data_IF_031314949997
#
_entry.id   IF_031314949997
#
_cell.length_a   1.000
_cell.length_b   1.000
_cell.length_c   1.000
_cell.angle_alpha   90.00
_cell.angle_beta   90.00
_cell.angle_gamma   90.00
#
_symmetry.space_group_name_H-M   'P 1'
#
loop_
_entity.id
_entity.type
_entity.pdbx_description
1 polymer ?
#
# COMPACT_ATOMS: atom_id res chain seq x y z
N UNK A 1 -21.14 8.92 16.78
CA UNK A 1 -20.71 10.20 17.40
C UNK A 1 -19.23 10.54 16.18
N UNK A 2 -19.20 11.78 15.88
CA UNK A 2 -17.79 12.17 14.65
C UNK A 2 -16.83 12.44 15.67
N UNK A 3 -15.55 11.15 15.24
CA UNK A 3 -14.94 11.90 16.57
C UNK A 3 -14.22 13.41 16.07
N UNK A 4 -13.99 13.90 16.84
CA UNK A 4 -12.87 15.15 16.75
C UNK A 4 -11.81 14.97 16.17
N UNK A 5 -11.32 15.67 14.83
CA UNK A 5 -9.67 15.70 14.30
C UNK A 5 -8.93 16.07 15.08
N UNK A 6 -7.81 14.76 15.09
CA UNK A 6 -6.72 15.15 15.47
C UNK A 6 -5.58 15.67 14.45
N UNK A 7 -4.78 16.79 15.78
CA UNK A 7 -4.09 17.08 14.71
C UNK A 7 -2.72 16.55 14.86
N UNK A 8 -2.10 16.45 13.34
CA UNK A 8 -0.79 16.24 13.79
C UNK A 8 0.41 16.57 13.16
N UNK A 9 1.53 16.56 12.93
CA UNK A 9 2.82 17.37 12.72
C UNK A 9 3.85 16.59 11.87
N UNK A 10 3.59 17.14 10.68
CA UNK A 10 4.75 15.98 9.21
C UNK A 10 6.24 16.21 9.88
N UNK A 11 6.36 15.05 10.11
CA UNK A 11 7.92 14.86 11.11
C UNK A 11 9.07 14.74 9.79
N UNK A 12 8.50 14.45 9.00
CA UNK A 12 9.38 13.93 7.42
C UNK A 12 8.57 13.61 6.06
N UNK A 13 8.92 14.15 4.99
CA UNK A 13 9.01 14.51 3.96
C UNK A 13 9.91 13.66 3.17
N UNK A 14 9.59 12.94 2.18
CA UNK A 14 10.54 11.53 1.32
C UNK A 14 10.08 11.84 0.09
N UNK A 15 10.61 12.25 -0.53
CA UNK A 15 10.42 12.02 -2.61
C UNK A 15 10.54 10.63 -2.81
N UNK A 16 9.56 9.91 -3.25
CA UNK A 16 9.48 8.54 -3.95
C UNK A 16 9.71 8.79 -5.53
N UNK A 17 8.78 9.81 -6.12
CA UNK A 17 9.08 10.14 -7.27
C UNK A 17 8.55 11.19 -8.04
N UNK A 18 8.85 11.95 -9.04
CA UNK A 18 8.24 12.97 -9.60
C UNK A 18 6.81 13.37 -9.20
N UNK A 19 6.33 12.39 -8.79
CA UNK A 19 4.59 12.04 -8.79
C UNK A 19 4.07 11.79 -7.34
N UNK A 20 5.08 11.06 -6.12
CA UNK A 20 5.14 10.75 -5.28
C UNK A 20 5.61 10.80 -4.13
N UNK A 21 4.75 11.54 -2.81
CA UNK A 21 6.22 11.60 -1.68
C UNK A 21 5.60 11.17 -0.02
N UNK A 22 6.63 10.22 0.77
CA UNK A 22 6.26 9.91 1.77
C UNK A 22 6.23 10.81 2.41
N UNK A 23 4.99 11.08 3.48
CA UNK A 23 5.04 11.57 4.42
C UNK A 23 4.49 11.24 5.73
N UNK A 24 5.46 11.42 6.70
CA UNK A 24 5.34 11.06 8.01
C UNK A 24 4.78 12.04 8.91
N UNK A 25 3.57 11.47 9.56
CA UNK A 25 2.85 12.12 10.44
C UNK A 25 2.81 11.59 12.23
N UNK A 26 3.16 12.84 13.11
CA UNK A 26 3.44 12.65 14.18
C UNK A 26 2.49 13.07 14.84
N UNK A 27 1.69 13.15 16.72
CA UNK A 27 0.68 13.65 16.92
C UNK A 27 1.04 12.98 18.53
N UNK A 28 0.12 13.99 19.34
CA UNK A 28 -0.36 13.27 21.21
C UNK A 28 -0.70 12.49 20.81
N UNK A 29 -1.90 11.78 19.94
CA UNK A 29 -1.92 10.33 19.99
C UNK A 29 -1.88 9.84 19.02
N UNK A 30 -1.36 8.68 18.67
CA UNK A 30 -1.35 8.17 17.45
C UNK A 30 -2.43 6.54 17.62
N UNK A 31 -2.96 6.48 16.47
CA UNK A 31 -4.10 5.23 16.16
C UNK A 31 -3.72 4.43 16.41
N UNK A 32 -4.47 3.41 16.88
CA UNK A 32 -4.52 1.82 16.71
C UNK A 32 -5.12 1.86 15.29
N UNK A 33 -4.40 1.07 14.65
CA UNK A 33 -5.15 0.51 13.64
C UNK A 33 -4.33 -0.93 12.33
N UNK A 34 -5.11 -1.41 12.14
CA UNK A 34 -5.22 -2.49 11.42
C UNK A 34 -4.32 -2.22 9.85
N UNK A 35 -2.96 -2.70 9.38
CA UNK A 35 -2.52 -2.39 8.22
C UNK A 35 -3.27 -2.22 7.24
N UNK A 36 -3.03 -1.28 6.45
CA UNK A 36 -4.03 -1.10 5.42
C UNK A 36 -5.59 -0.15 5.29
N UNK A 37 -5.91 -0.09 6.35
CA UNK A 37 -6.82 0.83 6.94
C UNK A 37 -6.52 2.32 6.32
N UNK A 38 -7.42 3.03 6.27
CA UNK A 38 -7.22 4.69 5.89
C UNK A 38 -7.71 5.91 6.84
N UNK A 39 -7.07 6.58 6.49
CA UNK A 39 -7.88 7.93 7.60
C UNK A 39 -8.12 8.75 6.10
N UNK A 40 -9.17 9.87 6.29
CA UNK A 40 -9.23 11.41 6.25
C UNK A 40 -8.09 12.61 7.06
N UNK A 41 -7.24 12.52 5.70
CA UNK A 41 -6.61 13.95 6.06
C UNK A 41 -7.02 15.08 5.39
N UNK A 42 -7.02 16.22 6.22
CA UNK A 42 -7.27 17.75 5.54
C UNK A 42 -6.40 18.27 5.93
N UNK A 43 -6.24 19.85 5.17
CA UNK A 43 -6.04 21.26 5.74
C UNK A 43 -6.83 21.99 5.54
N UNK A 44 -6.39 23.02 6.76
CA UNK A 44 -7.34 24.22 7.49
C UNK A 44 -7.47 24.98 5.71
N UNK A 45 -8.46 25.44 5.58
CA UNK A 45 -9.61 25.70 4.23
C UNK A 45 -9.15 25.15 2.67
N UNK A 46 -8.45 23.93 2.38
CA UNK A 46 -8.11 23.35 1.51
C UNK A 46 -9.57 21.82 1.17
N UNK A 47 -9.79 21.72 2.44
CA UNK A 47 -10.85 20.41 2.70
C UNK A 47 -10.13 19.19 3.17
N UNK A 48 -10.74 18.24 3.21
CA UNK A 48 -10.49 16.55 3.41
C UNK A 48 -10.26 15.83 2.37
N UNK A 49 -9.78 14.59 2.38
CA UNK A 49 -9.68 13.42 1.15
C UNK A 49 -9.18 11.83 2.11
N UNK A 50 -9.44 10.97 1.52
CA UNK A 50 -8.81 9.70 1.94
C UNK A 50 -7.74 8.99 1.46
N UNK A 51 -7.09 8.40 2.93
CA UNK A 51 -5.30 8.30 2.10
C UNK A 51 -5.32 6.81 2.88
N UNK A 52 -4.61 5.65 2.46
CA UNK A 52 -4.27 4.96 3.40
C UNK A 52 -2.78 4.82 4.28
N UNK A 53 -3.23 4.24 5.54
CA UNK A 53 -1.66 4.29 6.03
C UNK A 53 -0.91 3.18 5.76
N UNK A 54 0.18 3.79 5.48
CA UNK A 54 1.37 3.01 4.05
C UNK A 54 2.61 2.73 5.69
N UNK A 55 2.02 2.96 7.21
CA UNK A 55 2.76 2.55 7.97
C UNK A 55 2.56 1.14 8.81
N UNK A 56 3.30 0.29 9.20
CA UNK A 56 2.72 -0.97 10.32
C UNK A 56 1.91 -0.08 11.24
N UNK A 57 1.15 -1.34 12.13
CA UNK A 57 1.11 -0.79 13.57
C UNK A 57 2.14 -0.86 14.71
N UNK A 58 3.05 -1.93 14.60
CA UNK A 58 3.89 -1.80 15.08
C UNK A 58 5.44 -0.63 14.37
N UNK A 59 5.04 0.08 13.71
CA UNK A 59 6.34 1.36 13.63
C UNK A 59 6.29 2.27 14.36
N UNK A 60 7.02 2.46 14.65
CA UNK A 60 7.30 3.53 16.32
C UNK A 60 7.63 5.08 15.83
N UNK A 61 7.63 5.37 14.49
CA UNK A 61 8.14 6.65 13.89
C UNK A 61 6.31 7.81 13.49
N UNK A 62 5.52 6.91 13.88
CA UNK A 62 4.20 7.84 13.59
C UNK A 62 3.71 7.18 12.54
N UNK A 63 2.42 7.62 11.94
CA UNK A 63 1.75 7.27 10.54
C UNK A 63 2.72 8.08 9.56
N UNK A 64 2.63 6.64 8.36
CA UNK A 64 2.61 7.28 6.72
C UNK A 64 2.06 7.12 5.92
N UNK A 65 2.00 7.94 5.42
CA UNK A 65 0.69 8.38 3.81
C UNK A 65 1.99 8.65 3.10
N UNK A 66 1.84 7.42 1.53
CA UNK A 66 2.08 7.84 0.46
C UNK A 66 1.13 8.85 -0.52
N UNK A 67 1.41 10.16 -0.74
CA UNK A 67 0.63 10.90 -1.39
C UNK A 67 1.02 11.03 -2.86
N UNK A 68 -0.33 11.28 -3.37
CA UNK A 68 -0.10 11.37 -5.36
C UNK A 68 0.27 12.82 -5.13
N UNK A 69 0.95 13.34 -5.82
CA UNK A 69 0.63 14.63 -6.80
C UNK A 69 -0.68 14.85 -7.52
N UNK A 70 -1.75 16.35 -7.14
CA UNK A 70 -3.09 16.38 -7.63
C UNK A 70 -3.14 17.56 -7.23
N UNK A 71 -4.82 17.59 -7.27
CA UNK A 71 -5.55 18.70 -7.00
C UNK A 71 -6.18 18.77 -5.55
N UNK A 72 -6.74 20.15 -4.80
CA UNK A 72 -7.44 19.78 -3.63
C UNK A 72 -6.14 19.67 -2.89
N UNK A 73 -7.06 18.69 -1.55
CA UNK A 73 -6.34 18.35 -0.79
C UNK A 73 -4.64 17.16 -0.84
N UNK A 74 -4.63 16.71 -1.98
CA UNK A 74 -3.74 15.46 -2.39
C UNK A 74 -2.70 16.96 -2.84
N UNK A 75 -2.43 17.84 -3.90
CA UNK A 75 -1.66 18.62 -4.00
C UNK A 75 -1.31 19.32 -2.85
N UNK A 76 -2.33 19.87 -2.42
CA UNK A 76 -1.69 20.35 -0.74
C UNK A 76 -0.92 20.29 0.37
N UNK A 77 -1.25 18.31 0.52
CA UNK A 77 -0.16 17.44 1.33
C UNK A 77 0.91 17.24 0.33
N UNK A 78 0.69 17.19 -0.69
CA UNK A 78 2.23 16.88 -1.62
C UNK A 78 3.44 18.26 -1.70
N UNK A 79 2.33 19.45 -0.94
CA UNK A 79 3.40 20.80 -1.21
C UNK A 79 3.67 20.80 0.83
N UNK A 80 3.53 19.93 0.98
CA UNK A 80 4.11 20.23 3.12
C UNK A 80 5.41 19.99 3.37
N UNK A 81 5.80 20.09 4.19
CA UNK A 81 7.14 20.28 4.75
C UNK A 81 7.05 19.79 6.25
N UNK A 82 8.13 19.72 6.84
CA UNK A 82 8.22 19.68 8.13
C UNK A 82 7.98 20.21 8.56
N UNK A 83 7.15 20.57 10.20
CA UNK A 83 6.49 21.13 10.87
C UNK A 83 5.05 21.52 10.26
N UNK A 84 4.43 21.55 9.10
CA UNK A 84 3.32 21.97 8.84
C UNK A 84 2.33 20.40 9.34
N UNK A 85 1.06 21.22 9.77
CA UNK A 85 -0.15 20.68 10.55
C UNK A 85 -1.31 20.02 9.46
N UNK A 86 -1.37 18.86 9.77
CA UNK A 86 -2.25 17.96 9.29
C UNK A 86 -3.80 17.56 9.96
N UNK A 87 -4.91 18.06 9.48
CA UNK A 87 -5.81 17.50 10.43
C UNK A 87 -6.10 16.21 9.89
N UNK A 88 -6.72 15.21 11.07
CA UNK A 88 -6.58 13.75 10.50
C UNK A 88 -7.91 13.37 11.19
N UNK A 89 -8.71 12.37 10.72
CA UNK A 89 -9.97 11.44 11.22
C UNK A 89 -9.33 10.06 10.92
N UNK A 90 -9.85 9.10 12.01
CA UNK A 90 -9.77 7.65 11.19
C UNK A 90 -9.31 6.93 12.93
N UNK A 91 -8.55 5.31 12.86
CA UNK A 91 -8.68 4.77 11.61
C UNK A 91 -9.93 4.54 10.62
N UNK A 92 -10.36 3.86 9.66
CA UNK A 92 -11.08 3.70 8.59
C UNK A 92 -11.28 2.55 7.52
N UNK A 93 -12.39 1.68 7.20
CA UNK A 93 -12.28 0.75 6.52
C UNK A 93 -12.06 -0.76 7.13
N UNK A 94 -11.90 -1.74 6.56
CA UNK A 94 -11.51 -2.76 7.27
C UNK A 94 -9.70 -3.07 7.15
N UNK A 95 -9.18 -2.59 6.57
CA UNK A 95 -7.77 -3.20 6.56
C UNK A 95 -7.22 -4.39 6.01
N UNK A 96 -6.26 -5.02 6.54
CA UNK A 96 -5.98 -6.69 6.20
C UNK A 96 -5.56 -7.07 7.76
N UNK A 97 -6.83 -7.65 7.87
CA UNK A 97 -6.52 -8.41 9.35
C UNK A 97 -5.58 -9.40 9.49
N UNK A 98 -4.13 -9.15 8.88
CA UNK A 98 -3.24 -10.01 9.10
C UNK A 98 -3.16 -11.58 9.57
N UNK A 99 -3.57 -11.00 11.26
CA UNK A 99 -3.24 -11.51 12.49
C UNK A 99 -4.37 -12.84 12.45
N UNK A 100 -5.73 -12.89 11.73
CA UNK A 100 -5.84 -14.33 11.35
C UNK A 100 -5.61 -14.87 10.57
N UNK A 101 -4.50 -14.69 10.28
CA UNK A 101 -3.43 -15.74 9.39
C UNK A 101 -2.06 -16.23 9.30
N UNK A 102 -2.24 -16.49 10.46
CA UNK A 102 -1.07 -16.86 10.65
C UNK A 102 -0.63 -18.29 9.85
N UNK A 103 0.57 -18.53 9.81
CA UNK A 103 1.09 -19.88 9.25
C UNK A 103 0.87 -19.75 7.47
N UNK A 104 -0.44 -18.41 6.93
CA UNK A 104 -1.16 -18.26 5.43
C UNK A 104 0.29 -18.00 4.79
N UNK A 105 0.00 -18.37 3.44
CA UNK A 105 0.76 -17.89 2.26
C UNK A 105 -0.21 -16.37 1.90
N UNK A 106 0.79 -15.24 1.25
CA UNK A 106 0.29 -14.52 0.81
C UNK A 106 0.28 -14.42 -0.50
N UNK A 107 -0.37 -13.64 -1.35
CA UNK A 107 -0.35 -13.49 -2.85
C UNK A 107 -0.82 -11.65 -2.39
N UNK A 108 -0.04 -10.78 -2.86
CA UNK A 108 -0.13 -9.25 -2.42
C UNK A 108 0.03 -8.77 -3.52
N UNK A 109 -1.15 -8.00 -4.23
CA UNK A 109 -1.28 -7.20 -5.57
C UNK A 109 -1.42 -5.70 -5.70
N UNK A 110 -0.70 -5.04 -6.23
CA UNK A 110 -1.07 -3.42 -5.90
C UNK A 110 -0.56 -2.79 -7.12
N UNK A 111 -1.32 -1.50 -7.79
CA UNK A 111 -1.23 -1.02 -9.08
C UNK A 111 -0.68 0.64 -8.68
N UNK A 112 0.23 1.89 -8.85
CA UNK A 112 0.19 2.61 -8.81
C UNK A 112 0.49 2.87 -7.25
N UNK A 113 0.01 4.37 -7.02
CA UNK A 113 0.06 4.93 -5.17
C UNK A 113 -0.82 3.73 -4.11
N UNK A 114 -1.76 2.54 -5.27
CA UNK A 114 -2.47 1.78 -3.93
C UNK A 114 -1.09 0.98 -3.49
N UNK A 115 -0.22 0.76 -3.37
CA UNK A 115 0.81 0.05 -2.77
C UNK A 115 0.89 0.51 -1.41
N UNK A 116 0.08 1.97 -1.03
CA UNK A 116 0.50 2.51 0.16
C UNK A 116 0.03 1.69 1.47
N UNK A 117 -1.17 0.66 1.47
CA UNK A 117 -2.33 -0.23 2.07
C UNK A 117 -1.65 -1.48 2.18
N UNK A 118 -0.81 -1.86 1.21
CA UNK A 118 -0.08 -2.80 0.72
C UNK A 118 1.26 -2.87 1.69
N UNK A 119 1.98 -1.72 1.48
CA UNK A 119 3.21 -1.37 2.31
C UNK A 119 3.16 -1.72 3.89
N UNK A 120 1.87 -1.11 4.45
CA UNK A 120 1.48 -1.37 5.83
C UNK A 120 1.50 -2.94 6.29
N UNK A 121 0.89 -4.14 5.28
CA UNK A 121 0.93 -5.04 5.38
C UNK A 121 2.44 -5.73 5.24
N UNK A 122 3.04 -4.90 4.12
CA UNK A 122 4.30 -5.99 4.30
C UNK A 122 5.50 -5.43 5.51
N UNK A 123 5.54 -4.14 6.03
CA UNK A 123 6.23 -3.68 6.88
C UNK A 123 5.63 -4.47 8.58
N UNK A 124 4.03 -4.99 8.79
CA UNK A 124 3.67 -5.96 9.53
C UNK A 124 4.32 -7.04 9.27
N UNK A 125 4.33 -7.72 8.16
CA UNK A 125 4.65 -8.80 7.98
C UNK A 125 6.49 -8.60 8.33
N UNK A 126 7.40 -7.77 7.65
CA UNK A 126 8.34 -7.69 8.18
C UNK A 126 9.37 -8.17 9.35
N UNK A 127 8.12 -7.03 10.55
CA UNK A 127 8.23 -6.93 11.86
C UNK A 127 7.96 -8.28 12.38
N UNK A 128 7.45 -9.48 11.84
CA UNK A 128 7.18 -10.96 12.49
C UNK A 128 7.09 -11.79 11.56
N UNK A 129 8.13 -12.05 10.61
CA UNK A 129 8.59 -12.81 9.18
C UNK A 129 8.07 -14.13 9.45
N UNK A 130 8.22 -14.68 10.97
CA UNK A 130 8.06 -16.35 10.84
C UNK A 130 6.94 -16.59 11.29
N UNK A 131 5.73 -15.60 11.59
CA UNK A 131 4.20 -16.01 11.46
C UNK A 131 3.26 -16.17 10.38
N UNK A 132 3.92 -15.83 9.15
CA UNK A 132 3.49 -16.01 8.24
C UNK A 132 4.23 -16.83 7.00
N UNK A 133 3.66 -17.92 6.58
CA UNK A 133 4.08 -19.10 4.86
C UNK A 133 4.74 -18.16 4.10
N UNK A 134 4.50 -18.60 2.43
CA UNK A 134 5.46 -17.93 1.94
C UNK A 134 4.27 -16.47 1.55
N UNK A 135 5.50 -15.59 0.75
CA UNK A 135 4.38 -14.31 0.56
C UNK A 135 5.39 -13.69 -0.89
N UNK A 136 4.28 -13.60 -1.94
CA UNK A 136 4.43 -12.67 -3.11
C UNK A 136 3.82 -11.42 -3.38
N UNK A 137 4.80 -10.27 -3.75
CA UNK A 137 4.46 -9.31 -4.25
C UNK A 137 4.46 -9.03 -5.63
N UNK A 138 2.98 -9.15 -6.53
CA UNK A 138 3.02 -8.55 -7.33
C UNK A 138 2.60 -6.49 -7.53
N UNK A 139 3.35 -6.19 -8.16
CA UNK A 139 3.28 -4.76 -8.07
C UNK A 139 3.46 -4.05 -9.78
N UNK A 140 2.74 -3.06 -9.88
CA UNK A 140 2.72 -2.93 -10.94
C UNK A 140 2.63 -1.07 -11.01
N UNK A 141 3.01 -0.61 -12.53
CA UNK A 141 3.05 1.30 -12.45
C UNK A 141 2.97 1.01 -13.99
N UNK A 142 2.40 2.54 -14.44
CA UNK A 142 2.29 2.78 -16.15
C UNK A 142 4.27 2.64 -16.78
N UNK A 143 4.70 3.76 -15.67
CA UNK A 143 6.02 3.43 -16.43
C UNK A 143 7.15 3.36 -15.17
N UNK A 144 8.43 2.82 -15.80
CA UNK A 144 9.77 2.52 -14.67
C UNK A 144 9.96 3.63 -13.95
N UNK A 145 10.08 5.02 -14.34
CA UNK A 145 10.06 6.08 -13.34
C UNK A 145 8.70 6.53 -12.31
N UNK A 146 7.93 5.52 -12.36
CA UNK A 146 6.55 5.28 -11.29
C UNK A 146 6.82 4.94 -10.30
N UNK A 147 7.58 4.09 -10.06
CA UNK A 147 7.80 2.74 -8.73
C UNK A 147 7.80 3.92 -7.40
N UNK A 148 7.50 4.21 -6.75
CA UNK A 148 7.86 4.77 -5.39
C UNK A 148 8.31 3.36 -4.72
N UNK A 149 8.89 3.98 -3.31
CA UNK A 149 9.50 2.71 -2.31
C UNK A 149 10.46 1.77 -2.95
N UNK A 150 11.63 2.04 -3.75
CA UNK A 150 12.34 1.13 -4.66
C UNK A 150 13.33 0.90 -3.52
N UNK A 151 13.71 1.72 -2.78
CA UNK A 151 14.86 1.26 -1.74
C UNK A 151 14.20 0.13 -0.63
N UNK A 152 12.80 0.35 -1.17
CA UNK A 152 12.04 -0.84 0.12
C UNK A 152 12.16 -2.18 -0.35
N UNK A 153 12.17 -2.46 -1.14
CA UNK A 153 12.22 -3.53 -2.50
C UNK A 153 13.03 -4.29 -1.97
N UNK A 154 14.11 -3.95 -2.33
CA UNK A 154 15.24 -4.82 -1.96
C UNK A 154 14.96 -5.14 -0.01
N UNK A 155 14.76 -4.16 0.72
CA UNK A 155 14.33 -4.82 2.07
C UNK A 155 13.13 -6.16 2.28
N UNK A 156 12.40 -5.86 1.49
CA UNK A 156 11.09 -7.10 1.23
C UNK A 156 12.17 -8.60 0.80
N UNK A 157 12.51 -8.08 -0.58
CA UNK A 157 13.56 -9.17 -1.07
C UNK A 157 14.63 -10.02 0.30
N UNK A 158 15.17 -9.38 1.11
CA UNK A 158 16.25 -9.93 2.56
C UNK A 158 15.44 -10.49 2.87
N UNK A 159 14.07 -9.83 3.46
CA UNK A 159 12.58 -10.58 4.29
C UNK A 159 12.28 -11.70 3.67
N UNK A 160 12.53 -12.23 2.78
CA UNK A 160 12.13 -13.43 1.56
C UNK A 160 10.90 -13.23 1.32
N UNK A 161 10.59 -12.23 0.99
CA UNK A 161 8.99 -11.60 -0.02
C UNK A 161 9.59 -11.62 -1.09
N UNK A 162 8.75 -12.04 -2.36
CA UNK A 162 9.06 -12.18 -3.54
C UNK A 162 8.58 -11.28 -4.19
N UNK A 163 9.25 -10.47 -4.98
CA UNK A 163 8.74 -9.08 -5.63
C UNK A 163 8.88 -9.71 -7.41
N UNK A 164 7.62 -9.35 -7.65
CA UNK A 164 7.51 -9.40 -8.91
C UNK A 164 7.07 -7.67 -9.64
N UNK A 165 7.30 -6.94 -10.01
CA UNK A 165 7.76 -5.69 -10.84
C UNK A 165 7.34 -6.04 -12.20
N UNK A 166 6.12 -4.94 -12.62
CA UNK A 166 5.68 -5.06 -13.73
C UNK A 166 5.49 -3.51 -14.29
N UNK A 167 5.68 -3.58 -15.57
CA UNK A 167 5.58 -2.36 -15.96
C UNK A 167 4.64 -2.07 -17.70
N UNK A 168 3.05 -1.37 -17.45
CA UNK A 168 2.20 -1.35 -18.45
C UNK A 168 2.31 -0.63 -19.99
N UNK A 169 3.72 0.03 -19.29
CA UNK A 169 3.59 1.09 -21.13
C UNK A 169 5.30 1.05 -20.79
N UNK A 170 5.47 0.21 -21.71
CA UNK A 170 7.65 0.40 -21.36
C UNK A 170 7.98 1.12 -22.70
N UNK A 171 7.10 1.44 -23.94
CA UNK A 171 7.62 1.76 -24.78
C UNK A 171 8.26 2.65 -24.88
N UNK A 172 9.90 2.23 -25.46
CA UNK A 172 10.75 4.00 -25.71
C UNK A 172 11.62 4.21 -24.36
N UNK A 173 11.39 3.08 -23.20
CA UNK A 173 12.00 3.05 -22.21
C UNK A 173 12.71 1.82 -21.31
N UNK A 174 13.98 2.05 -20.99
CA UNK A 174 14.74 1.27 -20.72
C UNK A 174 14.35 0.14 -19.39
N UNK A 175 13.45 -0.67 -20.09
CA UNK A 175 12.86 -1.77 -19.35
C UNK A 175 12.95 -2.84 -19.52
N UNK A 176 14.34 -4.04 -19.03
CA UNK A 176 14.08 -5.09 -19.16
C UNK A 176 13.10 -6.21 -18.22
N UNK A 177 12.53 -5.78 -17.14
CA UNK A 177 11.62 -6.46 -16.54
C UNK A 177 10.33 -7.23 -17.14
N UNK A 178 9.09 -7.48 -16.45
CA UNK A 178 8.24 -7.65 -16.76
C UNK A 178 7.25 -6.94 -17.22
N UNK A 179 6.54 -6.63 -18.32
CA UNK A 179 5.58 -5.98 -18.87
C UNK A 179 3.75 -6.53 -18.94
N UNK A 180 2.73 -5.38 -19.06
CA UNK A 180 1.52 -5.58 -18.29
C UNK A 180 0.97 -5.62 -17.01
N UNK A 181 -0.41 -6.08 -17.13
CA UNK A 181 -0.68 -6.06 -15.87
C UNK A 181 -0.65 -6.76 -15.51
N UNK A 182 -0.78 -6.48 -13.43
CA UNK A 182 -0.70 -7.45 -13.04
C UNK A 182 -1.21 -8.95 -12.78
N UNK A 183 -2.45 -8.67 -13.11
CA UNK A 183 -3.16 -10.34 -13.24
C UNK A 183 -2.51 -10.91 -14.35
N UNK A 184 -1.62 -10.57 -15.27
CA UNK A 184 -1.24 -11.41 -16.42
C UNK A 184 0.35 -12.00 -15.64
N UNK A 185 0.50 -12.06 -14.30
CA UNK A 185 1.65 -12.42 -13.52
C UNK A 185 1.36 -13.29 -12.12
N UNK A 186 -0.03 -13.19 -12.09
CA UNK A 186 -0.87 -14.16 -10.53
C UNK A 186 -0.38 -15.71 -11.32
N UNK A 187 -0.29 -16.47 -12.24
CA UNK A 187 0.12 -17.15 -12.09
C UNK A 187 1.55 -17.97 -12.24
N UNK A 188 2.37 -16.77 -12.65
CA UNK A 188 3.76 -16.81 -12.14
C UNK A 188 3.69 -16.87 -10.41
N UNK A 189 3.21 -16.05 -9.78
CA UNK A 189 3.24 -15.55 -8.70
C UNK A 189 2.50 -16.43 -7.37
N UNK A 190 0.96 -17.77 -8.29
CA UNK A 190 1.20 -18.43 -7.08
C UNK A 190 1.58 -20.10 -6.86
N UNK A 191 2.64 -19.77 -8.26
CA UNK A 191 3.29 -21.02 -7.96
C UNK A 191 4.50 -21.19 -6.67
N UNK A 192 3.90 -22.12 -6.06
CA UNK A 192 4.94 -22.26 -4.77
C UNK A 192 3.89 -22.06 -3.64
N UNK A 193 2.85 -20.98 -3.52
CA UNK A 193 1.91 -20.96 -3.09
C UNK A 193 1.13 -22.26 -2.34
N UNK A 194 0.37 -22.75 -0.89
CA UNK A 194 -0.50 -23.50 -1.07
C UNK A 194 -1.64 -22.89 -0.98
N UNK A 195 -2.15 -22.66 0.11
CA UNK A 195 -3.71 -21.97 -0.12
C UNK A 195 -3.15 -20.92 0.09
N UNK A 196 -3.42 -19.70 -0.51
CA UNK A 196 -2.90 -18.10 -0.08
C UNK A 196 -4.09 -17.60 -0.29
N UNK A 197 -4.00 -16.14 1.20
CA UNK A 197 -4.74 -15.31 0.86
C UNK A 197 -4.29 -14.09 0.44
N UNK A 198 -5.11 -14.01 -0.99
CA UNK A 198 -4.93 -12.58 -1.54
C UNK A 198 -5.03 -11.11 -0.92
N UNK A 199 -4.54 -10.52 -1.32
CA UNK A 199 -4.55 -9.43 -0.65
C UNK A 199 -4.58 -8.18 -1.72
N UNK A 200 -5.66 -7.13 -2.07
CA UNK A 200 -5.51 -6.41 -3.71
C UNK A 200 -5.54 -4.68 -3.02
N UNK A 201 -5.25 -4.49 -3.99
CA UNK A 201 -5.25 -3.27 -3.59
C UNK A 201 -4.66 -1.87 -4.78
N UNK A 202 -6.21 -1.29 -5.45
CA UNK A 202 -6.17 -0.65 -6.92
C UNK A 202 -7.50 -0.09 -7.21
N UNK A 203 -7.29 0.45 -8.65
CA UNK A 203 -8.63 0.96 -8.86
C UNK A 203 -9.60 0.21 -9.36
N UNK A 204 -10.86 0.16 -9.52
CA UNK A 204 -11.99 -0.54 -9.43
C UNK A 204 -11.85 -1.49 -10.44
N UNK A 205 -11.91 -1.62 -11.32
CA UNK A 205 -11.19 -2.48 -12.79
C UNK A 205 -10.09 -3.43 -12.54
N UNK A 206 -9.50 -2.63 -11.87
CA UNK A 206 -7.75 -3.47 -11.62
C UNK A 206 -8.55 -4.78 -10.62
N UNK A 207 -9.13 -4.40 -9.58
CA UNK A 207 -9.90 -4.87 -8.19
C UNK A 207 -10.52 -6.55 -8.83
N UNK A 208 -11.77 -5.63 -10.15
CA UNK A 208 -12.20 -6.68 -10.62
C UNK A 208 -11.54 -8.02 -10.94
N UNK A 209 -11.15 -7.13 -12.53
CA UNK A 209 -10.02 -7.92 -13.26
C UNK A 209 -9.02 -9.11 -12.35
N UNK A 210 -8.50 -8.33 -11.46
CA UNK A 210 -7.36 -9.36 -10.20
C UNK A 210 -8.62 -10.34 -9.96
N UNK A 211 -9.37 -9.86 -9.04
CA UNK A 211 -10.63 -10.84 -8.20
C UNK A 211 -11.24 -12.55 -9.28
N UNK A 212 -11.70 -12.13 -10.37
CA UNK A 212 -11.78 -12.82 -11.03
C UNK A 212 -10.58 -13.72 -11.88
N UNK A 213 -9.79 -13.17 -12.10
CA UNK A 213 -8.55 -13.86 -12.87
C UNK A 213 -7.93 -14.90 -11.33
N UNK A 214 -7.79 -14.54 -10.10
CA UNK A 214 -7.67 -15.07 -8.75
C UNK A 214 -8.67 -16.47 -8.52
N UNK A 215 -10.08 -15.96 -8.37
CA UNK A 215 -10.90 -17.44 -8.37
C UNK A 215 -10.74 -17.96 -9.58
N UNK A 216 -10.51 -17.88 -11.39
CA UNK A 216 -9.99 -18.82 -12.17
C UNK A 216 -8.57 -19.64 -11.82
N UNK A 217 -8.01 -18.98 -11.31
CA UNK A 217 -6.33 -19.79 -10.63
C UNK A 217 -7.00 -20.51 -9.54
N UNK A 218 -7.81 -20.62 -9.10
CA UNK A 218 -8.43 -21.23 -7.73
C UNK A 218 -8.30 -20.64 -6.45
N UNK A 219 -7.84 -19.42 -6.18
CA UNK A 219 -8.08 -19.09 -5.18
C UNK A 219 -9.22 -18.72 -4.58
N UNK A 220 -9.71 -19.22 -3.71
CA UNK A 220 -11.29 -18.94 -2.58
C UNK A 220 -11.06 -17.82 -2.78
N UNK A 221 -12.64 -17.79 -3.31
CA UNK A 221 -13.35 -16.44 -3.58
C UNK A 221 -13.24 -15.24 -2.10
N UNK A 222 -13.77 -15.95 -0.77
CA UNK A 222 -14.04 -15.75 0.36
C UNK A 222 -12.22 -15.48 0.90
N UNK A 223 -11.21 -15.26 0.52
CA UNK A 223 -9.93 -15.28 0.54
C UNK A 223 -9.25 -14.02 0.01
N UNK A 224 -9.99 -13.69 -0.87
CA UNK A 224 -9.83 -12.41 -1.74
C UNK A 224 -10.10 -11.17 -0.85
N UNK A 225 -9.24 -10.54 -0.17
CA UNK A 225 -9.58 -9.64 0.35
C UNK A 225 -9.15 -8.47 -0.03
N UNK A 226 -10.18 -7.10 0.32
CA UNK A 226 -9.32 -5.71 -0.32
C UNK A 226 -9.58 -4.82 1.19
N UNK A 227 -9.14 -3.43 0.86
CA UNK A 227 -8.65 -2.81 2.27
C UNK A 227 -10.06 -1.93 3.10
N UNK A 228 -11.16 -2.30 2.06
CA UNK A 228 -12.66 -1.03 2.33
C UNK A 228 -13.51 -1.97 1.80
#
# INVERSE_FOLDING_TARGET
MRSQPTTFTVQRVREETAQMRLISLNGERIWSFIPGQVAILGMEEVGESYFAIASAPEDRGGMEFLIQKGEGVSGALFGVKRGNLVQGKGPLGRGFPIDQYHGRDFLLAAVGSAIAPIRGVLRSVCHRRVDFGEIVLVYGVHQPGDFPLLNEIEDWRRSHIKVILTVSRPEGLDWTGRTGYVQSHFTEALRGLGQPVAMICGMKAMLEQSRDELIRLGVVATEILTNY
#
